data_IF_448726355189
#
_entry.id   IF_448726355189
#
_cell.length_a   1.000
_cell.length_b   1.000
_cell.length_c   1.000
_cell.angle_alpha   90.00
_cell.angle_beta   90.00
_cell.angle_gamma   90.00
#
_symmetry.space_group_name_H-M   'P 1'
#
loop_
_entity.id
_entity.type
_entity.pdbx_description
1 polymer ?
#
# COMPACT_ATOMS: atom_id res chain seq x y z
N UNK A 1 -7.65 -27.38 -57.94
CA UNK A 1 -7.54 -27.30 -56.39
C UNK A 1 -7.07 -25.62 -55.94
N UNK A 2 -8.24 -25.01 -55.57
CA UNK A 2 -8.11 -23.75 -55.34
C UNK A 2 -7.47 -23.43 -54.03
N UNK A 3 -6.13 -22.29 -54.12
CA UNK A 3 -5.71 -22.39 -53.13
C UNK A 3 -6.98 -21.15 -52.53
N UNK A 4 -7.11 -21.58 -51.15
CA UNK A 4 -7.78 -20.30 -50.35
C UNK A 4 -7.13 -19.41 -49.53
N UNK A 5 -6.89 -17.99 -50.34
CA UNK A 5 -6.42 -16.76 -49.95
C UNK A 5 -6.31 -16.93 -48.63
N UNK A 6 -5.50 -17.29 -47.68
CA UNK A 6 -5.68 -16.82 -45.91
C UNK A 6 -5.57 -14.97 -46.09
N UNK A 7 -6.62 -14.55 -45.63
CA UNK A 7 -6.40 -13.22 -45.35
C UNK A 7 -5.51 -13.23 -43.61
N UNK A 8 -4.24 -13.08 -43.75
CA UNK A 8 -3.67 -12.98 -42.21
C UNK A 8 -4.44 -12.36 -41.26
N UNK A 9 -4.72 -12.72 -40.23
CA UNK A 9 -5.76 -12.08 -39.35
C UNK A 9 -4.38 -11.12 -38.14
N UNK A 10 -4.87 -10.27 -37.59
CA UNK A 10 -3.88 -9.91 -36.67
C UNK A 10 -4.10 -10.66 -35.48
N UNK A 11 -4.95 -11.34 -35.21
CA UNK A 11 -5.09 -12.08 -34.20
C UNK A 11 -4.13 -13.50 -34.11
N UNK A 12 -3.85 -13.35 -35.49
CA UNK A 12 -2.81 -14.42 -35.82
C UNK A 12 -1.50 -14.23 -35.78
N UNK A 13 -0.14 -12.95 -35.51
CA UNK A 13 0.43 -12.64 -35.02
C UNK A 13 1.79 -13.28 -33.72
N UNK A 14 2.54 -13.69 -34.06
CA UNK A 14 3.25 -14.16 -33.07
C UNK A 14 3.26 -12.91 -31.45
N UNK A 15 3.05 -13.99 -30.42
CA UNK A 15 3.17 -13.17 -28.90
C UNK A 15 4.59 -12.13 -29.06
N UNK A 16 5.47 -12.43 -29.43
CA UNK A 16 6.84 -11.77 -29.58
C UNK A 16 6.92 -10.02 -30.17
N UNK A 17 6.01 -10.27 -31.67
CA UNK A 17 5.73 -9.21 -32.00
C UNK A 17 4.83 -8.18 -31.34
N UNK A 18 3.46 -9.39 -30.84
CA UNK A 18 2.42 -8.26 -30.30
C UNK A 18 2.87 -7.78 -29.10
N UNK A 19 4.20 -8.23 -28.37
CA UNK A 19 4.87 -7.80 -27.49
C UNK A 19 5.32 -6.45 -27.55
N UNK A 20 6.38 -6.51 -28.48
CA UNK A 20 7.03 -5.34 -29.07
C UNK A 20 5.98 -3.87 -29.04
N UNK A 21 4.94 -4.15 -29.76
CA UNK A 21 4.07 -3.09 -30.66
C UNK A 21 3.38 -2.60 -29.45
N UNK A 22 3.12 -3.27 -28.31
CA UNK A 22 2.34 -3.44 -27.05
C UNK A 22 3.31 -2.55 -26.02
N UNK A 23 4.27 -2.92 -26.29
CA UNK A 23 5.77 -2.30 -25.35
C UNK A 23 6.03 -0.64 -25.55
N UNK A 24 5.41 -0.30 -27.29
CA UNK A 24 5.91 0.87 -27.37
C UNK A 24 4.36 1.81 -27.79
N UNK A 25 3.51 1.67 -26.82
CA UNK A 25 1.88 2.05 -27.08
C UNK A 25 1.88 2.73 -25.81
N UNK A 26 1.94 3.93 -25.74
CA UNK A 26 0.85 4.21 -24.16
C UNK A 26 -0.42 3.93 -23.96
N UNK A 27 -0.15 3.45 -22.43
CA UNK A 27 -1.74 2.94 -21.81
C UNK A 27 -2.70 3.06 -22.43
N UNK A 28 -3.44 4.01 -23.14
CA UNK A 28 -4.75 4.18 -23.49
C UNK A 28 -4.95 3.69 -25.04
N UNK A 29 -3.76 3.65 -25.17
CA UNK A 29 -3.58 3.30 -26.73
C UNK A 29 -3.56 1.48 -26.63
N UNK A 30 -2.76 0.96 -25.74
CA UNK A 30 -2.64 -0.66 -25.41
C UNK A 30 -4.10 -0.84 -24.65
N UNK A 31 -4.46 -0.50 -23.82
CA UNK A 31 -5.71 -0.88 -23.67
C UNK A 31 -6.67 -1.25 -25.08
N UNK A 32 -6.97 -0.34 -25.87
CA UNK A 32 -7.44 -0.52 -27.07
C UNK A 32 -7.04 -1.38 -27.87
N UNK A 33 -5.72 -1.50 -27.73
CA UNK A 33 -5.26 -2.49 -28.68
C UNK A 33 -5.53 -4.12 -27.94
N UNK A 34 -5.74 -4.07 -26.65
CA UNK A 34 -5.75 -5.68 -26.18
C UNK A 34 -7.73 -5.41 -26.48
N UNK A 35 -8.42 -4.84 -26.67
CA UNK A 35 -9.79 -5.16 -27.40
C UNK A 35 -10.02 -5.93 -27.99
N UNK A 36 -8.99 -6.00 -29.40
CA UNK A 36 -9.06 -6.07 -30.20
C UNK A 36 -9.38 -8.23 -30.25
N UNK A 37 -8.47 -8.74 -29.56
CA UNK A 37 -8.86 -10.14 -29.43
C UNK A 37 -8.13 -10.30 -27.95
N UNK A 38 -8.27 -11.82 -27.84
CA UNK A 38 -7.57 -12.83 -26.64
C UNK A 38 -6.20 -12.57 -26.68
N UNK A 39 -5.38 -12.80 -27.26
CA UNK A 39 -4.17 -13.02 -27.99
C UNK A 39 -3.13 -11.64 -27.48
N UNK A 40 -4.14 -10.30 -28.19
CA UNK A 40 -3.51 -9.05 -27.75
C UNK A 40 -3.68 -8.57 -26.26
N UNK A 41 -5.05 -9.14 -25.94
CA UNK A 41 -5.60 -8.79 -24.34
C UNK A 41 -4.13 -9.52 -23.19
N UNK A 42 -3.96 -10.54 -23.78
CA UNK A 42 -2.91 -11.44 -22.74
C UNK A 42 -1.34 -10.97 -23.19
N UNK A 43 -1.03 -10.29 -24.00
CA UNK A 43 0.26 -9.78 -24.06
C UNK A 43 -0.09 -8.32 -23.48
N UNK A 44 -1.07 -7.71 -24.20
CA UNK A 44 -1.22 -6.65 -23.59
C UNK A 44 -1.39 -6.39 -22.01
N UNK A 45 -1.52 -7.03 -21.38
CA UNK A 45 -1.29 -7.19 -19.89
C UNK A 45 -0.62 -7.41 -19.59
N UNK A 46 0.40 -8.23 -19.86
CA UNK A 46 1.92 -9.11 -19.89
C UNK A 46 2.66 -8.29 -19.97
N UNK A 47 2.70 -6.91 -20.71
CA UNK A 47 3.45 -5.75 -21.20
C UNK A 47 3.33 -4.80 -20.36
N UNK A 48 1.85 -4.08 -19.88
CA UNK A 48 2.04 -3.48 -18.98
C UNK A 48 2.28 -3.54 -17.90
N UNK A 49 2.24 -4.56 -16.68
CA UNK A 49 2.94 -5.69 -16.22
C UNK A 49 4.10 -4.98 -16.31
N UNK A 50 5.01 -4.57 -17.30
CA UNK A 50 6.64 -4.32 -17.67
C UNK A 50 6.76 -3.09 -18.13
N UNK A 51 5.40 -2.11 -18.06
CA UNK A 51 5.49 -0.89 -18.22
C UNK A 51 5.66 -0.31 -16.31
N UNK A 52 6.91 0.24 -16.16
CA UNK A 52 7.92 0.32 -15.20
C UNK A 52 7.80 1.05 -14.22
N UNK A 53 6.85 1.84 -13.48
CA UNK A 53 7.07 2.95 -12.82
C UNK A 53 5.73 3.39 -11.41
N UNK A 54 5.92 3.09 -10.53
CA UNK A 54 5.06 3.44 -9.07
C UNK A 54 4.17 4.69 -9.82
N UNK A 55 3.07 4.85 -9.77
CA UNK A 55 2.07 6.10 -9.58
C UNK A 55 2.07 6.62 -8.69
N UNK A 56 2.59 7.91 -8.26
CA UNK A 56 2.07 9.45 -7.49
C UNK A 56 0.38 9.12 -7.24
N UNK A 57 0.12 8.82 -5.62
CA UNK A 57 -1.41 9.33 -5.18
C UNK A 57 -1.19 10.58 -4.54
N UNK A 58 -1.68 11.20 -5.13
CA UNK A 58 -1.62 12.81 -3.92
C UNK A 58 -3.37 12.86 -3.49
N UNK A 59 -3.37 13.29 -2.07
CA UNK A 59 -4.45 13.00 -1.39
C UNK A 59 -4.53 14.35 -1.03
N UNK A 60 -6.06 15.25 -1.60
CA UNK A 60 -6.20 16.23 -1.82
C UNK A 60 -6.86 16.45 -0.03
N UNK A 61 -6.54 17.72 0.34
CA UNK A 61 -6.81 18.43 1.68
C UNK A 61 -8.78 17.90 1.96
N UNK A 62 -9.13 18.83 0.78
CA UNK A 62 -10.39 18.67 1.14
C UNK A 62 -11.34 17.73 -0.05
N UNK A 63 -12.16 17.19 -0.01
CA UNK A 63 -12.76 16.76 -1.45
C UNK A 63 -12.42 15.06 -1.47
N UNK A 64 -13.47 15.30 -2.77
CA UNK A 64 -12.85 13.49 -3.39
C UNK A 64 -12.06 13.30 -4.97
N UNK A 65 -11.51 14.18 -5.12
CA UNK A 65 -10.65 14.05 -6.46
C UNK A 65 -9.65 13.90 -6.00
N UNK A 66 -8.81 12.70 -6.34
CA UNK A 66 -7.58 12.49 -6.00
C UNK A 66 -6.49 12.80 -7.15
N UNK A 67 -5.38 13.30 -7.16
CA UNK A 67 -4.46 13.31 -8.26
C UNK A 67 -3.70 12.29 -8.34
N UNK A 68 -3.18 11.89 -9.45
CA UNK A 68 -2.31 10.62 -10.02
C UNK A 68 -1.23 11.48 -10.80
N UNK A 69 -0.44 10.78 -10.18
CA UNK A 69 1.32 11.74 -11.63
C UNK A 69 1.92 10.75 -11.80
N UNK A 70 2.12 10.33 -13.24
CA UNK A 70 2.81 10.00 -13.61
C UNK A 70 4.06 10.54 -13.54
N UNK A 71 5.32 9.80 -12.90
CA UNK A 71 6.18 10.58 -12.53
C UNK A 71 7.30 11.00 -13.97
N UNK A 72 7.10 9.40 -14.93
CA UNK A 72 7.68 9.82 -16.34
C UNK A 72 7.50 10.87 -16.96
N UNK A 73 6.33 10.74 -17.41
CA UNK A 73 5.76 11.96 -18.63
C UNK A 73 5.05 13.56 -17.45
N UNK A 74 5.67 13.22 -16.38
CA UNK A 74 4.71 14.59 -15.33
C UNK A 74 3.54 14.86 -15.71
N UNK A 75 2.95 14.06 -16.37
CA UNK A 75 1.45 14.21 -15.94
C UNK A 75 0.52 13.67 -15.10
N UNK A 76 -0.47 15.16 -14.88
CA UNK A 76 -1.16 14.82 -14.01
C UNK A 76 -2.54 14.02 -14.79
N UNK A 77 -3.30 12.94 -13.73
CA UNK A 77 -4.98 12.44 -13.96
C UNK A 77 -5.62 13.02 -12.51
N UNK A 78 -6.83 13.08 -12.58
CA UNK A 78 -7.49 13.32 -11.53
C UNK A 78 -8.48 12.00 -11.74
N UNK A 79 -9.32 11.38 -10.56
CA UNK A 79 -9.43 10.33 -10.49
C UNK A 79 -10.96 10.75 -9.06
N UNK A 80 -11.93 10.82 -9.30
CA UNK A 80 -13.16 10.46 -8.12
C UNK A 80 -12.93 9.36 -7.59
N UNK A 81 -13.00 9.03 -6.31
CA UNK A 81 -12.70 8.51 -5.14
C UNK A 81 -13.80 8.42 -4.50
N UNK A 82 -15.07 8.76 -4.59
CA UNK A 82 -15.95 8.86 -3.79
C UNK A 82 -16.09 7.73 -2.35
N UNK A 83 -15.78 6.72 -2.38
CA UNK A 83 -15.36 5.79 -1.38
C UNK A 83 -14.73 5.93 -0.65
N UNK A 84 -13.37 7.16 -0.83
CA UNK A 84 -12.67 7.84 0.21
C UNK A 84 -13.07 8.70 0.50
N UNK A 85 -14.21 9.30 0.65
CA UNK A 85 -14.51 10.34 1.06
C UNK A 85 -14.32 10.24 2.71
N UNK A 86 -14.14 11.69 3.39
CA UNK A 86 -13.81 11.57 4.79
C UNK A 86 -13.21 10.54 5.20
N UNK A 87 -11.97 10.21 4.72
CA UNK A 87 -11.10 8.57 5.06
C UNK A 87 -9.79 9.66 5.00
N UNK A 88 -8.77 8.95 5.79
CA UNK A 88 -7.53 9.10 5.79
C UNK A 88 -6.48 7.74 5.23
N UNK A 89 -5.75 8.07 4.49
CA UNK A 89 -4.41 7.14 4.28
C UNK A 89 -3.54 6.64 5.53
N UNK A 90 -3.43 5.27 5.78
CA UNK A 90 -2.60 5.17 7.13
C UNK A 90 -1.38 4.51 6.73
N UNK A 91 -2.00 3.57 5.78
CA UNK A 91 -0.96 2.64 5.31
C UNK A 91 -0.67 2.13 3.54
N UNK A 92 0.12 1.87 2.69
CA UNK A 92 0.65 1.59 1.29
C UNK A 92 1.08 -0.02 1.27
N UNK A 93 0.55 -0.50 0.55
CA UNK A 93 1.57 -1.42 -0.13
C UNK A 93 1.15 -2.54 -1.45
N UNK A 94 1.27 -2.67 -1.99
CA UNK A 94 1.02 -3.63 -2.98
C UNK A 94 -0.15 -3.17 -3.90
N UNK A 95 -0.28 -1.91 -4.24
CA UNK A 95 -1.03 -0.98 -4.50
C UNK A 95 -2.64 -1.34 -4.12
N UNK A 96 -2.44 -2.04 -3.15
CA UNK A 96 -3.79 -1.60 -1.62
C UNK A 96 -3.53 -0.17 -0.34
N UNK A 97 -4.44 0.48 -0.35
CA UNK A 97 -4.55 1.22 0.67
C UNK A 97 -5.03 0.73 1.58
N UNK A 98 -4.48 1.57 3.07
CA UNK A 98 -5.37 1.19 3.92
C UNK A 98 -5.78 2.36 4.55
N UNK A 99 -7.20 2.38 4.89
CA UNK A 99 -7.76 3.55 5.58
C UNK A 99 -8.74 3.68 6.20
N UNK A 100 -8.20 5.12 7.33
CA UNK A 100 -9.18 5.38 8.09
C UNK A 100 -10.52 6.18 8.15
N UNK A 101 -11.68 5.98 8.56
CA UNK A 101 -12.62 7.06 8.37
C UNK A 101 -12.42 8.12 9.61
N UNK A 102 -12.64 8.87 9.04
CA UNK A 102 -12.59 10.04 10.30
C UNK A 102 -13.68 10.38 11.29
N UNK A 103 -14.45 9.88 10.86
CA UNK A 103 -15.77 10.18 11.72
C UNK A 103 -15.30 8.88 12.71
N UNK A 104 -16.30 7.84 11.95
CA UNK A 104 -16.24 6.44 12.68
C UNK A 104 -14.97 5.58 13.17
N UNK A 105 -13.96 5.85 12.67
CA UNK A 105 -12.49 5.56 13.18
C UNK A 105 -12.34 3.87 12.56
N UNK A 106 -13.12 3.37 11.53
CA UNK A 106 -13.43 2.18 10.81
C UNK A 106 -11.87 2.45 10.06
N UNK A 107 -11.93 1.22 9.83
CA UNK A 107 -10.13 0.96 9.19
C UNK A 107 -10.68 -0.39 7.94
N UNK A 108 -10.13 0.08 6.82
CA UNK A 108 -10.88 -0.77 5.75
C UNK A 108 -9.78 -0.74 4.78
N UNK A 109 -9.55 -1.76 3.48
CA UNK A 109 -8.43 -1.45 2.76
C UNK A 109 -9.02 -1.27 0.93
N UNK A 110 -8.67 -0.44 0.33
CA UNK A 110 -9.15 -0.06 -1.07
C UNK A 110 -7.67 -0.41 -2.03
N UNK A 111 -8.44 -0.35 -3.27
CA UNK A 111 -7.87 -0.78 -4.40
C UNK A 111 -8.23 0.49 -5.30
N UNK A 112 -7.48 1.58 -5.28
CA UNK A 112 -7.59 2.59 -6.39
C UNK A 112 -7.67 2.40 -7.64
N UNK A 113 -7.09 0.88 -7.97
CA UNK A 113 -7.23 1.00 -9.73
C UNK A 113 -8.63 -0.53 -9.88
N UNK A 114 -8.81 -1.08 -9.10
CA UNK A 114 -9.96 -2.19 -9.53
C UNK A 114 -11.31 -1.62 -8.45
N UNK A 115 -11.42 -0.10 -7.31
CA UNK A 115 -11.91 0.33 -6.48
C UNK A 115 -12.62 -0.87 -5.86
N UNK A 116 -11.84 -2.05 -5.35
CA UNK A 116 -12.34 -3.18 -4.56
C UNK A 116 -12.14 -2.55 -2.98
N UNK A 117 -13.14 -2.82 -2.08
CA UNK A 117 -13.18 -2.46 -0.67
C UNK A 117 -13.25 -3.77 0.08
N UNK A 118 -12.35 -3.87 1.20
CA UNK A 118 -12.21 -4.74 2.00
C UNK A 118 -12.39 -5.03 3.26
N UNK A 119 -14.12 -4.86 4.07
CA UNK A 119 -14.01 -4.35 4.96
C UNK A 119 -13.26 -5.26 6.06
N UNK A 120 -13.23 -4.10 7.40
CA UNK A 120 -12.73 -5.25 8.42
C UNK A 120 -13.44 -4.90 9.92
N UNK A 121 -13.49 -5.83 10.65
CA UNK A 121 -13.96 -5.27 12.31
C UNK A 121 -12.98 -4.52 12.68
N UNK A 122 -14.12 -3.83 13.79
CA UNK A 122 -13.92 -2.57 14.02
C UNK A 122 -12.95 -3.07 15.05
N UNK A 123 -11.63 -2.05 15.14
CA UNK A 123 -10.54 -1.62 16.18
C UNK A 123 -10.72 -0.92 17.57
N UNK A 124 -10.38 -1.75 18.59
CA UNK A 124 -11.21 -0.76 19.74
C UNK A 124 -9.68 0.32 20.04
N UNK A 125 -8.56 -0.75 19.88
CA UNK A 125 -7.71 0.23 19.89
C UNK A 125 -7.37 1.55 19.60
N UNK A 126 -7.12 2.51 20.16
CA UNK A 126 -6.81 3.80 19.81
C UNK A 126 -5.34 4.26 19.19
N UNK A 127 -4.95 3.03 17.87
CA UNK A 127 -3.82 2.65 17.76
C UNK A 127 -3.18 4.16 17.12
N UNK A 128 -1.78 4.62 17.14
CA UNK A 128 -1.21 5.70 16.62
C UNK A 128 -0.27 5.01 15.16
N UNK A 129 0.17 3.73 15.19
CA UNK A 129 0.36 3.18 13.89
C UNK A 129 0.04 1.85 13.17
N UNK A 130 -0.09 1.74 12.33
CA UNK A 130 -0.74 0.45 11.41
C UNK A 130 -0.40 -0.12 10.34
N UNK A 131 -0.25 -1.23 9.86
CA UNK A 131 0.54 -1.66 8.76
C UNK A 131 -0.33 -3.05 8.21
N UNK A 132 0.67 -3.65 7.40
CA UNK A 132 -0.37 -4.94 7.11
C UNK A 132 1.27 -6.13 6.16
N UNK A 133 1.12 -6.96 5.91
CA UNK A 133 2.21 -7.99 5.62
C UNK A 133 2.33 -8.30 4.53
N UNK A 134 1.11 -8.41 3.64
CA UNK A 134 1.11 -9.21 2.64
C UNK A 134 -0.11 -8.65 1.62
N UNK A 135 -0.52 -8.92 0.48
CA UNK A 135 -1.57 -8.80 0.07
C UNK A 135 -3.00 -9.00 0.11
N UNK A 136 -3.82 -7.75 0.95
CA UNK A 136 -5.35 -7.85 1.93
C UNK A 136 -6.22 -8.85 1.12
N UNK A 137 -6.17 -9.94 0.19
CA UNK A 137 -6.62 -10.81 -0.37
C UNK A 137 -6.65 -11.94 -0.03
N UNK A 138 -5.13 -12.17 0.65
CA UNK A 138 -4.58 -13.56 0.82
C UNK A 138 -4.58 -13.81 2.14
N UNK A 139 -5.01 -14.86 2.21
CA UNK A 139 -5.59 -15.66 4.33
C UNK A 139 -4.47 -14.93 4.97
N UNK A 140 -3.13 -15.14 4.43
CA UNK A 140 -1.89 -15.18 5.10
C UNK A 140 -1.68 -13.37 5.95
N UNK A 141 -2.57 -12.99 5.34
CA UNK A 141 -2.54 -11.55 5.46
C UNK A 141 -2.84 -10.84 6.85
N UNK A 142 -1.30 -10.34 7.76
CA UNK A 142 -1.85 -10.02 8.71
C UNK A 142 -1.87 -8.41 9.51
N UNK A 143 -2.75 -7.57 9.82
CA UNK A 143 -2.51 -6.37 10.00
C UNK A 143 -2.04 -6.36 11.25
N UNK A 144 -1.30 -5.29 11.76
CA UNK A 144 -0.86 -4.84 13.25
C UNK A 144 -0.89 -3.26 13.46
N UNK A 145 -1.89 -3.17 14.45
CA UNK A 145 -1.78 -1.36 15.28
C UNK A 145 -1.28 -1.71 16.55
N UNK A 146 -0.82 -0.45 16.31
CA UNK A 146 -0.08 -0.57 17.95
C UNK A 146 -0.56 0.79 18.03
N UNK A 147 -0.09 1.34 19.91
CA UNK A 147 -0.22 1.77 20.48
C UNK A 147 1.02 1.78 21.60
N UNK A 148 2.29 3.13 21.83
CA UNK A 148 2.78 2.94 22.59
C UNK A 148 1.76 3.86 24.43
N UNK A 149 2.33 3.14 24.92
CA UNK A 149 1.48 3.47 26.70
C UNK A 149 3.05 3.44 27.43
N UNK A 150 4.02 4.84 27.34
CA UNK A 150 4.64 5.57 28.16
C UNK A 150 4.69 5.46 29.74
N UNK A 151 3.27 5.45 30.07
CA UNK A 151 3.14 5.98 31.70
C UNK A 151 3.35 4.44 32.19
N UNK A 152 2.77 3.34 31.38
CA UNK A 152 3.14 1.78 31.72
C UNK A 152 4.28 1.08 31.38
N UNK A 153 5.35 1.71 31.06
CA UNK A 153 6.59 1.20 29.94
C UNK A 153 5.84 -0.25 28.89
N UNK A 154 5.11 -0.17 28.25
CA UNK A 154 4.22 -1.11 28.02
C UNK A 154 3.96 -0.55 26.24
N UNK A 155 3.75 -1.29 25.17
CA UNK A 155 3.33 -1.27 24.03
C UNK A 155 1.74 -2.45 23.78
N UNK A 156 0.93 -1.93 23.40
CA UNK A 156 -0.74 -2.49 23.42
C UNK A 156 -0.70 -2.40 21.60
N UNK A 157 -0.77 -3.92 21.83
CA UNK A 157 -0.63 -4.52 20.07
C UNK A 157 -1.60 -5.55 19.53
N UNK A 158 -2.47 -4.62 18.54
CA UNK A 158 -3.56 -5.24 17.92
C UNK A 158 -3.81 -6.29 16.61
N UNK A 159 -3.94 -7.23 16.64
CA UNK A 159 -3.66 -7.64 15.22
C UNK A 159 -5.15 -8.41 14.44
N UNK A 160 -5.58 -8.12 13.44
CA UNK A 160 -6.35 -9.03 12.37
C UNK A 160 -6.09 -9.47 11.07
N UNK A 161 -7.11 -10.35 10.68
CA UNK A 161 -6.55 -10.82 9.71
C UNK A 161 -7.67 -10.50 8.94
N UNK A 162 -7.80 -10.14 7.20
CA UNK A 162 -8.79 -9.84 6.71
C UNK A 162 -9.88 -10.96 6.31
N UNK A 163 -11.18 -10.42 6.38
CA UNK A 163 -12.14 -11.84 6.59
C UNK A 163 -12.34 -12.11 8.70
N UNK A 164 -11.24 -12.11 9.51
CA UNK A 164 -11.81 -11.88 10.82
C UNK A 164 -12.79 -11.63 11.20
N UNK A 165 -13.57 -11.51 12.48
CA UNK A 165 -14.94 -11.09 13.49
C UNK A 165 -14.20 -10.23 14.19
N UNK A 166 -12.82 -10.48 14.72
CA UNK A 166 -12.38 -9.46 15.90
C UNK A 166 -10.88 -8.96 15.76
N UNK A 167 -10.33 -8.21 16.59
CA UNK A 167 -8.87 -8.11 16.47
C UNK A 167 -8.49 -8.51 17.87
N UNK A 168 -7.12 -9.00 17.77
CA UNK A 168 -6.53 -9.62 19.07
C UNK A 168 -5.53 -9.07 19.83
N UNK A 169 -5.64 -8.71 21.12
CA UNK A 169 -5.19 -7.61 21.48
C UNK A 169 -4.35 -7.98 22.95
N UNK A 170 -2.76 -7.89 22.34
CA UNK A 170 -2.44 -7.98 23.80
C UNK A 170 -1.43 -6.80 24.11
N UNK A 171 -1.00 -6.63 25.37
CA UNK A 171 0.62 -5.61 25.96
C UNK A 171 1.75 -6.26 26.36
N UNK A 172 2.52 -5.40 25.74
CA UNK A 172 4.01 -6.14 25.89
C UNK A 172 5.20 -4.86 26.50
N UNK A 173 5.53 -5.85 27.64
CA UNK A 173 6.45 -4.69 28.52
C UNK A 173 7.63 -4.12 26.86
N UNK A 174 7.64 -2.71 27.24
CA UNK A 174 8.83 -2.03 25.88
C UNK A 174 9.84 -1.02 26.92
N UNK A 175 11.06 -1.02 26.04
CA UNK A 175 11.25 0.32 26.72
C UNK A 175 11.03 1.48 25.43
N UNK A 176 10.44 2.34 26.15
CA UNK A 176 9.85 3.57 25.55
C UNK A 176 10.95 4.67 26.52
N UNK A 177 12.02 5.70 25.37
CA UNK A 177 12.45 6.63 25.53
C UNK A 177 11.43 8.12 25.38
N UNK A 178 11.26 9.11 26.30
CA UNK A 178 10.48 10.06 26.08
C UNK A 178 10.26 10.81 25.12
N UNK A 179 11.06 10.86 23.78
CA UNK A 179 10.89 11.25 22.56
C UNK A 179 10.13 10.22 21.46
N UNK A 180 8.85 10.46 21.36
CA UNK A 180 7.36 9.88 20.44
C UNK A 180 7.43 9.91 19.63
N UNK A 181 8.81 10.20 18.40
CA UNK A 181 9.01 10.13 17.02
C UNK A 181 8.87 8.88 16.46
N UNK A 182 7.94 7.82 16.85
CA UNK A 182 8.36 6.68 15.83
C UNK A 182 7.85 6.73 14.21
N UNK A 183 8.72 6.04 14.07
CA UNK A 183 8.74 5.69 12.22
C UNK A 183 7.39 5.12 11.64
N UNK A 184 6.62 5.38 10.37
CA UNK A 184 5.82 4.32 10.74
C UNK A 184 6.16 2.57 10.36
N UNK A 185 5.26 1.66 10.70
CA UNK A 185 5.43 0.19 10.26
C UNK A 185 5.87 -0.05 9.45
N UNK A 186 6.60 -1.14 9.29
CA UNK A 186 7.46 -1.62 7.80
C UNK A 186 7.33 -3.32 8.01
N UNK A 187 6.77 -3.87 7.56
CA UNK A 187 7.01 -5.25 7.09
C UNK A 187 7.64 -5.92 6.40
N UNK A 188 8.51 -7.05 7.00
CA UNK A 188 9.63 -7.20 6.40
C UNK A 188 10.24 -8.63 6.70
N UNK A 189 10.75 -9.84 6.19
CA UNK A 189 11.05 -10.86 6.53
C UNK A 189 10.13 -11.14 8.02
N UNK A 190 9.01 -11.42 7.86
CA UNK A 190 8.04 -12.15 8.54
C UNK A 190 7.80 -11.14 9.50
N UNK A 191 8.50 -9.88 9.78
CA UNK A 191 8.00 -9.09 10.95
C UNK A 191 7.65 -7.85 10.63
N UNK A 192 7.21 -6.97 11.84
CA UNK A 192 6.75 -5.81 11.66
C UNK A 192 7.81 -5.10 12.23
N UNK A 193 8.81 -3.88 11.89
CA UNK A 193 9.21 -2.91 12.24
C UNK A 193 8.83 -2.13 12.55
N UNK A 194 9.35 -0.56 13.17
CA UNK A 194 9.24 0.56 13.40
C UNK A 194 10.50 0.84 14.33
N UNK A 195 10.61 2.33 14.32
CA UNK A 195 12.25 2.92 14.94
C UNK A 195 11.86 3.75 15.50
N UNK A 196 12.38 4.88 16.81
CA UNK A 196 12.31 5.95 17.03
C UNK A 196 13.59 6.58 16.71
N UNK A 197 13.52 8.18 16.78
CA UNK A 197 14.47 9.37 16.30
C UNK A 197 16.02 8.72 17.13
N UNK A 198 15.64 8.44 18.33
CA UNK A 198 16.71 8.20 19.26
C UNK A 198 17.82 6.69 19.05
N UNK A 199 17.45 5.75 17.65
CA UNK A 199 17.92 4.93 17.41
C UNK A 199 17.15 3.37 18.33
N UNK A 200 16.01 3.62 18.75
CA UNK A 200 15.87 2.40 19.01
C UNK A 200 14.92 1.75 17.80
N UNK A 201 15.15 0.37 17.41
CA UNK A 201 14.39 -0.39 16.62
C UNK A 201 13.69 -1.43 16.91
N UNK A 202 12.30 -1.37 17.12
CA UNK A 202 11.15 -2.00 18.16
C UNK A 202 11.11 -3.37 16.10
N UNK A 203 10.58 -4.49 17.28
CA UNK A 203 10.18 -5.44 16.17
C UNK A 203 9.01 -6.40 16.76
N UNK A 204 7.72 -6.71 16.01
CA UNK A 204 7.13 -7.77 16.12
C UNK A 204 6.57 -8.98 15.60
N UNK A 205 7.10 -10.17 15.81
CA UNK A 205 6.66 -11.39 15.07
C UNK A 205 5.37 -11.65 15.70
N UNK A 206 4.49 -11.54 14.15
CA UNK A 206 2.96 -11.88 14.47
C UNK A 206 2.56 -13.64 14.97
N UNK A 207 3.75 -14.55 14.49
CA UNK A 207 3.76 -16.09 14.36
C UNK A 207 3.70 -16.44 15.72
N UNK A 208 4.59 -15.84 16.13
CA UNK A 208 4.92 -15.99 18.01
C UNK A 208 4.55 -14.91 18.82
N UNK A 209 3.54 -14.15 18.68
CA UNK A 209 3.50 -13.01 18.90
C UNK A 209 4.14 -12.39 20.33
N UNK A 210 5.78 -11.81 19.52
CA UNK A 210 6.90 -11.95 20.12
C UNK A 210 6.78 -10.10 20.13
N UNK A 211 7.24 -9.02 20.97
CA UNK A 211 7.39 -8.04 20.76
C UNK A 211 9.10 -7.81 21.18
N UNK A 212 10.08 -7.40 20.69
CA UNK A 212 11.52 -6.71 20.74
C UNK A 212 12.38 -5.97 19.80
N UNK A 213 12.82 -4.91 21.43
CA UNK A 213 13.59 -4.00 20.92
C UNK A 213 15.11 -4.31 21.20
N UNK A 214 15.57 -3.11 19.99
CA UNK A 214 17.17 -3.18 20.11
C UNK A 214 17.46 -1.93 20.23
N UNK A 215 18.64 -1.43 20.61
CA UNK A 215 18.75 -0.41 20.90
C UNK A 215 20.32 0.22 20.38
N UNK A 216 20.14 1.21 19.57
CA UNK A 216 21.85 1.41 19.03
C UNK A 216 22.12 3.26 19.78
N UNK A 217 22.48 2.87 21.14
CA UNK A 217 22.93 3.91 21.29
C UNK A 217 23.60 5.17 20.98
N UNK A 218 24.61 4.99 19.75
CA UNK A 218 25.20 5.71 19.05
C UNK A 218 24.90 6.27 17.56
N UNK A 219 23.25 6.04 17.12
CA UNK A 219 22.65 6.45 15.91
C UNK A 219 21.79 7.31 16.39
N UNK A 220 22.49 8.98 16.77
CA UNK A 220 21.97 10.07 16.43
C UNK A 220 21.47 10.54 15.00
N UNK A 221 19.88 10.01 14.98
CA UNK A 221 19.57 10.36 13.31
C UNK A 221 20.06 11.89 12.95
N UNK A 222 20.57 12.48 12.01
CA UNK A 222 21.00 13.78 11.42
C UNK A 222 19.90 14.70 10.99
N UNK A 223 18.52 13.49 11.08
CA UNK A 223 17.72 14.30 10.22
C UNK A 223 16.40 14.55 11.30
N UNK A 224 16.67 14.45 12.79
CA UNK A 224 15.88 15.62 13.80
C UNK A 224 15.39 16.80 13.52
N UNK A 225 14.65 17.15 12.87
CA UNK A 225 14.01 18.38 12.41
C UNK A 225 12.80 19.16 14.21
N UNK A 226 13.56 19.77 14.19
CA UNK A 226 12.93 20.43 15.35
C UNK A 226 11.51 20.77 15.05
N UNK A 227 10.51 20.77 15.83
CA UNK A 227 9.40 20.88 15.76
C UNK A 227 8.82 22.05 14.70
N UNK A 228 8.78 22.20 13.44
CA UNK A 228 7.71 22.85 12.49
C UNK A 228 6.86 22.23 11.89
N UNK A 229 5.57 21.86 12.77
CA UNK A 229 4.56 21.12 12.00
C UNK A 229 3.94 21.82 11.21
N UNK A 230 4.25 21.62 10.00
CA UNK A 230 3.63 22.24 8.74
C UNK A 230 3.00 21.22 8.18
N UNK A 231 1.30 21.15 8.16
CA UNK A 231 0.82 20.36 7.75
C UNK A 231 0.93 20.15 6.08
N UNK A 232 1.65 18.92 5.49
CA UNK A 232 2.84 19.15 4.12
C UNK A 232 1.73 17.42 4.08
N UNK A 233 1.53 17.77 2.50
CA UNK A 233 0.46 16.84 1.88
C UNK A 233 1.05 15.57 1.99
N UNK A 234 0.34 14.16 2.15
CA UNK A 234 0.71 13.07 2.29
C UNK A 234 1.16 12.90 1.29
N UNK A 235 2.18 12.52 0.14
CA UNK A 235 1.82 11.89 -0.85
C UNK A 235 1.95 10.22 -0.82
N UNK A 236 1.40 9.53 -1.72
CA UNK A 236 1.36 8.00 -1.12
C UNK A 236 1.88 7.56 -2.10
N UNK A 237 3.19 6.76 -2.39
CA UNK A 237 3.85 5.53 -3.23
C UNK A 237 2.76 4.49 -3.53
N UNK A 238 2.24 4.03 -4.39
CA UNK A 238 1.58 2.58 -5.05
C UNK A 238 2.90 2.05 -5.48
N UNK A 239 3.45 0.87 -5.12
CA UNK A 239 4.07 0.18 -5.56
C UNK A 239 3.67 -1.61 -5.66
N UNK A 240 2.70 -1.70 -7.10
CA UNK A 240 2.47 -2.83 -7.11
C UNK A 240 4.16 -3.78 -7.06
N UNK A 241 3.91 -4.92 -6.53
CA UNK A 241 4.61 -5.63 -6.19
C UNK A 241 4.65 -7.09 -6.98
N UNK A 242 5.73 -7.82 -7.81
CA UNK A 242 5.18 -9.12 -8.79
C UNK A 242 4.81 -10.10 -7.65
#
# INVERSE_FOLDING_TARGET
MCKKIMNPSFADLPSSLIEVIMSHLALKNNIRASAACKSWYEVGVSVRVVEKHPWLICFPKRGNLFEFRDPLHWKLYTLGLPELAESTVCYSRFGWLLMRKATSKDVFFFNPFSRDIISLPKCKLAFEHIAFSCLPTSDDCVLLAIKFVPTDNLVTVSTCNPGATEWVTDDFPTFIRLFYMQSNLVFRRDKFYCFNAEGTLYNFDPSYRTWNYICADKLICPYVHEKQYVWREKAVVLVEKK
#
